data_IF_439579435557
#
_entry.id   IF_439579435557
#
_cell.length_a   1.000
_cell.length_b   1.000
_cell.length_c   1.000
_cell.angle_alpha   90.00
_cell.angle_beta   90.00
_cell.angle_gamma   90.00
#
_symmetry.space_group_name_H-M   'P 1'
#
loop_
_entity.id
_entity.type
_entity.pdbx_description
1 polymer ?
#
# COMPACT_ATOMS: atom_id res chain seq x y z
N UNK A 1 6.34 -13.91 41.74
CA UNK A 1 6.44 -12.88 40.74
C UNK A 1 7.42 -13.43 39.35
N UNK A 2 6.46 -13.93 38.65
CA UNK A 2 6.85 -13.96 36.90
C UNK A 2 6.25 -13.02 36.41
N UNK A 3 6.88 -12.29 36.11
CA UNK A 3 6.88 -11.35 35.04
C UNK A 3 6.88 -11.88 33.43
N UNK A 4 4.57 -11.30 33.10
CA UNK A 4 4.58 -11.64 31.94
C UNK A 4 5.23 -10.78 31.50
N UNK A 5 6.52 -11.32 30.62
CA UNK A 5 6.54 -10.37 29.39
C UNK A 5 5.84 -10.46 27.93
N UNK A 6 4.77 -9.82 28.14
CA UNK A 6 4.16 -9.53 26.63
C UNK A 6 5.08 -9.80 25.74
N UNK A 7 4.22 -11.09 24.91
CA UNK A 7 5.44 -11.16 23.82
C UNK A 7 4.73 -10.23 22.90
N UNK A 8 5.62 -8.68 22.52
CA UNK A 8 5.43 -8.31 21.75
C UNK A 8 4.80 -8.44 20.31
N UNK A 9 3.79 -7.80 19.80
CA UNK A 9 3.23 -8.83 18.59
C UNK A 9 4.42 -8.43 17.33
N UNK A 10 4.64 -9.95 16.55
CA UNK A 10 5.07 -9.30 16.12
C UNK A 10 4.82 -8.88 14.56
N UNK A 11 6.05 -7.90 14.26
CA UNK A 11 6.12 -7.17 13.21
C UNK A 11 6.03 -7.52 11.72
N UNK A 12 4.96 -6.78 11.29
CA UNK A 12 4.36 -7.52 9.71
C UNK A 12 4.92 -6.46 8.41
N UNK A 13 5.65 -7.30 7.79
CA UNK A 13 5.78 -6.27 5.82
C UNK A 13 5.00 -6.88 4.98
N UNK A 14 3.81 -5.76 4.61
CA UNK A 14 2.91 -5.72 3.82
C UNK A 14 4.39 -5.43 2.01
N UNK A 15 3.97 -5.85 1.26
CA UNK A 15 4.63 -5.74 -0.09
C UNK A 15 3.76 -5.42 -1.00
N UNK A 16 4.29 -3.89 -1.60
CA UNK A 16 3.66 -3.27 -2.83
C UNK A 16 4.15 -4.00 -3.82
N UNK A 17 2.94 -4.12 -5.05
CA UNK A 17 3.68 -4.92 -6.51
C UNK A 17 2.42 -4.83 -6.86
N UNK A 18 2.64 -4.99 -8.79
CA UNK A 18 1.88 -5.13 -9.99
C UNK A 18 1.56 -6.43 -10.56
N UNK A 19 2.09 -6.94 -10.34
CA UNK A 19 2.06 -8.17 -11.16
C UNK A 19 2.01 -9.76 -10.28
N UNK A 20 1.34 -11.00 -10.77
CA UNK A 20 1.01 -12.05 -10.61
C UNK A 20 2.56 -12.74 -10.06
N UNK A 21 3.49 -12.51 -11.04
CA UNK A 21 4.96 -12.75 -10.65
C UNK A 21 5.20 -12.43 -9.58
N UNK A 22 5.22 -10.99 -9.49
CA UNK A 22 5.75 -10.47 -8.39
C UNK A 22 5.19 -10.77 -6.75
N UNK A 23 3.93 -10.97 -6.77
CA UNK A 23 3.43 -11.85 -5.92
C UNK A 23 3.79 -13.03 -5.26
N UNK A 24 3.89 -13.85 -5.90
CA UNK A 24 4.75 -15.48 -5.61
C UNK A 24 6.33 -15.19 -5.55
N UNK A 25 6.92 -13.95 -6.03
CA UNK A 25 8.15 -13.81 -5.30
C UNK A 25 8.18 -13.30 -3.59
N UNK A 26 7.11 -12.42 -3.33
CA UNK A 26 6.66 -11.66 -2.46
C UNK A 26 6.59 -13.09 -1.10
N UNK A 27 5.61 -13.64 -1.88
CA UNK A 27 5.69 -15.16 -0.74
C UNK A 27 6.40 -15.91 -0.27
N UNK A 28 7.34 -16.04 -1.73
CA UNK A 28 8.85 -16.90 -2.03
C UNK A 28 9.78 -16.41 -0.65
N UNK A 29 9.45 -14.74 -0.71
CA UNK A 29 10.47 -14.11 0.28
C UNK A 29 9.87 -13.74 1.72
N UNK A 30 8.80 -14.17 2.23
CA UNK A 30 8.25 -14.45 3.76
C UNK A 30 7.50 -13.25 4.03
N UNK A 31 6.95 -12.31 2.92
CA UNK A 31 5.99 -11.50 3.17
C UNK A 31 4.82 -11.93 3.80
N UNK A 32 4.40 -11.42 4.96
CA UNK A 32 3.15 -11.90 5.70
C UNK A 32 1.80 -11.35 5.04
N UNK A 33 2.05 -10.28 3.94
CA UNK A 33 0.79 -10.15 2.91
C UNK A 33 1.39 -8.90 1.43
N UNK A 34 0.26 -8.36 0.85
CA UNK A 34 0.84 -8.29 -0.48
C UNK A 34 -0.45 -6.92 -0.25
N UNK A 35 0.01 -5.78 -0.90
CA UNK A 35 -0.82 -4.95 -1.36
C UNK A 35 -0.52 -5.06 -3.15
N UNK A 36 -2.05 -5.46 -3.65
CA UNK A 36 -1.95 -5.56 -5.40
C UNK A 36 -2.47 -4.58 -5.71
N UNK A 37 -1.73 -3.92 -6.63
CA UNK A 37 -2.07 -2.51 -7.82
C UNK A 37 -1.62 -3.03 -8.99
N UNK A 38 -2.15 -1.77 -9.93
CA UNK A 38 -1.45 -2.09 -11.42
C UNK A 38 -0.64 -0.36 -10.94
N UNK A 39 0.08 -0.56 -12.53
CA UNK A 39 0.77 0.81 -12.65
C UNK A 39 1.11 1.90 -11.46
N UNK A 40 2.53 1.08 -10.75
CA UNK A 40 3.28 1.79 -9.64
C UNK A 40 3.79 2.80 -10.11
N UNK A 41 4.44 2.78 -11.26
CA UNK A 41 4.51 4.20 -11.79
C UNK A 41 3.47 5.43 -11.28
N UNK A 42 2.53 5.58 -11.69
CA UNK A 42 1.53 6.33 -11.12
C UNK A 42 1.36 6.29 -9.72
N UNK A 43 2.33 5.45 -9.06
CA UNK A 43 1.88 5.08 -7.47
C UNK A 43 0.87 4.14 -6.86
N UNK A 44 0.89 3.73 -7.78
CA UNK A 44 -0.39 2.23 -7.77
C UNK A 44 -1.86 2.70 -8.21
N UNK A 45 -2.52 1.88 -8.70
CA UNK A 45 -4.13 2.04 -9.37
C UNK A 45 -4.73 0.76 -8.62
N UNK A 46 -5.73 0.47 -9.56
CA UNK A 46 -6.66 -0.51 -9.23
C UNK A 46 -6.20 -1.44 -10.10
N UNK A 47 -5.73 -2.91 -9.75
CA UNK A 47 -5.43 -3.92 -10.38
C UNK A 47 -6.66 -4.45 -11.70
N UNK A 48 -6.02 -4.80 -12.65
CA UNK A 48 -7.74 -5.40 -13.55
C UNK A 48 -7.86 -6.72 -12.35
N UNK A 49 -9.43 -7.47 -12.59
CA UNK A 49 -9.52 -8.16 -12.31
C UNK A 49 -9.20 -9.74 -12.71
N UNK A 50 -8.54 -9.71 -13.91
CA UNK A 50 -8.25 -10.96 -14.41
C UNK A 50 -6.81 -11.50 -13.87
N UNK A 51 -6.04 -10.33 -13.48
CA UNK A 51 -4.63 -10.36 -12.86
C UNK A 51 -4.61 -11.60 -11.39
N UNK A 52 -5.82 -10.39 -10.47
CA UNK A 52 -5.99 -11.07 -9.21
C UNK A 52 -6.69 -12.15 -9.04
N UNK A 53 -7.93 -12.50 -9.84
CA UNK A 53 -7.98 -14.34 -10.10
C UNK A 53 -6.80 -15.18 -10.47
N UNK A 54 -5.90 -14.82 -11.80
CA UNK A 54 -4.80 -15.35 -11.61
C UNK A 54 -3.75 -15.62 -10.63
N UNK A 55 -3.73 -14.34 -10.07
CA UNK A 55 -2.95 -14.50 -8.22
C UNK A 55 -3.71 -15.74 -7.33
N UNK A 56 -4.75 -15.79 -7.20
CA UNK A 56 -5.42 -16.28 -6.07
C UNK A 56 -5.30 -17.61 -6.60
N UNK A 57 -5.19 -18.68 -7.90
CA UNK A 57 -5.11 -19.70 -8.09
C UNK A 57 -3.67 -20.19 -8.01
N UNK A 58 -2.75 -19.24 -7.89
CA UNK A 58 -0.99 -19.73 -7.58
C UNK A 58 -0.78 -19.26 -6.05
N UNK A 59 -1.34 -18.86 -5.59
CA UNK A 59 -0.76 -18.38 -3.93
C UNK A 59 -2.01 -18.32 -2.54
N UNK A 60 -1.57 -17.99 -1.51
CA UNK A 60 -2.86 -17.93 -0.14
C UNK A 60 -2.31 -16.58 0.55
N UNK A 61 -0.81 -16.35 0.25
CA UNK A 61 -0.89 -14.93 0.73
C UNK A 61 -1.96 -13.91 0.65
N UNK A 62 -2.17 -13.34 2.06
CA UNK A 62 -3.56 -11.99 2.02
C UNK A 62 -3.12 -11.36 1.04
N UNK A 63 -3.66 -10.69 0.30
CA UNK A 63 -4.13 -10.01 -0.76
C UNK A 63 -4.93 -8.45 -0.34
N UNK A 64 -4.48 -7.35 -0.10
CA UNK A 64 -5.14 -6.39 -0.01
C UNK A 64 -4.99 -5.85 -1.55
N UNK A 65 -5.95 -5.37 -1.86
CA UNK A 65 -6.63 -4.56 -3.57
C UNK A 65 -6.72 -3.11 -3.17
N UNK A 66 -6.04 -2.68 -3.89
CA UNK A 66 -6.07 -1.46 -4.15
C UNK A 66 -7.30 -0.22 -4.97
N UNK A 67 -7.79 0.41 -4.39
CA UNK A 67 -9.16 0.92 -4.90
C UNK A 67 -8.65 2.55 -5.80
N UNK A 68 -8.24 3.07 -6.27
CA UNK A 68 -7.49 4.09 -7.30
C UNK A 68 -8.13 4.03 -8.32
N UNK A 69 -9.09 4.74 -9.19
CA UNK A 69 -8.93 4.78 -10.81
C UNK A 69 -7.98 5.29 -11.37
N UNK A 70 -7.61 5.89 -10.92
CA UNK A 70 -6.75 7.10 -11.75
C UNK A 70 -5.40 7.54 -10.82
N UNK A 71 -4.18 8.24 -11.73
CA UNK A 71 -3.01 8.62 -10.87
C UNK A 71 -3.92 10.25 -10.43
N UNK A 72 -2.80 11.09 -9.92
CA UNK A 72 -2.56 11.96 -9.76
C UNK A 72 -3.75 12.53 -8.23
N UNK A 73 -4.46 13.49 -8.17
CA UNK A 73 -5.00 13.53 -6.57
C UNK A 73 -6.12 12.75 -6.42
N UNK A 74 -6.82 12.87 -5.25
CA UNK A 74 -7.46 12.26 -4.61
C UNK A 74 -8.91 12.39 -4.36
N UNK A 75 -9.62 13.71 -5.07
CA UNK A 75 -10.36 14.51 -5.05
C UNK A 75 -11.41 14.21 -6.35
N UNK A 76 -11.76 12.92 -6.40
CA UNK A 76 -12.35 12.67 -7.18
C UNK A 76 -13.80 12.78 -7.52
N UNK A 77 -14.74 12.83 -8.86
CA UNK A 77 -15.92 12.81 -9.49
C UNK A 77 -16.57 12.29 -8.99
N UNK A 78 -17.96 12.32 -9.57
CA UNK A 78 -19.12 11.40 -8.83
C UNK A 78 -18.92 9.84 -9.96
N UNK A 79 -18.77 10.20 -11.02
CA UNK A 79 -18.53 8.86 -11.96
C UNK A 79 -17.02 8.23 -11.86
N UNK A 80 -15.91 8.60 -11.12
CA UNK A 80 -14.67 7.97 -10.32
C UNK A 80 -15.24 7.52 -9.15
N UNK A 81 -16.24 8.20 -8.81
CA UNK A 81 -16.42 7.91 -7.27
C UNK A 81 -17.48 6.08 -7.40
N UNK A 82 -18.05 6.23 -8.13
CA UNK A 82 -19.20 5.15 -9.22
C UNK A 82 -18.36 4.22 -9.38
N UNK A 83 -17.44 4.29 -10.38
CA UNK A 83 -16.55 3.25 -10.82
C UNK A 83 -15.28 2.80 -9.29
N UNK A 84 -15.01 3.12 -8.22
CA UNK A 84 -14.16 2.93 -6.51
C UNK A 84 -15.58 2.01 -6.55
N UNK A 85 -16.70 2.00 -6.21
CA UNK A 85 -17.80 1.65 -5.22
C UNK A 85 -17.74 0.09 -5.87
N UNK A 86 -17.51 -0.06 -7.45
CA UNK A 86 -18.08 -0.89 -8.30
C UNK A 86 -16.73 -2.00 -8.36
N UNK A 87 -15.47 -1.23 -8.49
CA UNK A 87 -14.77 -1.91 -7.67
C UNK A 87 -14.07 -3.02 -6.79
N UNK A 88 -14.44 -2.26 -5.63
CA UNK A 88 -15.00 -3.09 -4.12
C UNK A 88 -15.65 -3.87 -4.14
N UNK A 89 -16.80 -3.61 -4.35
CA UNK A 89 -17.93 -4.67 -5.07
C UNK A 89 -17.39 -6.24 -5.34
N UNK A 90 -16.66 -5.92 -6.79
CA UNK A 90 -15.85 -6.68 -7.41
C UNK A 90 -15.09 -7.54 -6.39
N UNK A 91 -13.70 -6.71 -6.12
CA UNK A 91 -12.71 -7.58 -5.35
C UNK A 91 -13.29 -8.42 -4.20
N UNK A 92 -14.41 -7.43 -3.82
CA UNK A 92 -14.49 -8.12 -2.11
C UNK A 92 -15.65 -9.58 -2.97
N UNK A 93 -16.13 -9.40 -3.58
CA UNK A 93 -16.76 -10.58 -4.17
C UNK A 93 -15.71 -12.18 -4.57
N UNK A 94 -14.78 -11.81 -4.97
CA UNK A 94 -13.56 -12.66 -5.42
C UNK A 94 -12.84 -12.54 -4.23
N UNK A 95 -12.53 -12.52 -3.21
CA UNK A 95 -12.12 -12.82 -1.71
C UNK A 95 -11.00 -11.55 -1.64
N UNK A 96 -10.94 -10.74 -1.74
CA UNK A 96 -9.52 -9.83 -1.71
C UNK A 96 -9.78 -9.72 0.27
N UNK A 97 -8.59 -9.56 0.83
CA UNK A 97 -8.08 -9.79 2.23
C UNK A 97 -8.35 -8.20 2.70
N UNK A 98 -8.25 -7.80 2.13
CA UNK A 98 -8.33 -6.23 2.47
C UNK A 98 -8.99 -5.03 1.42
N UNK A 99 -9.14 -3.88 1.06
CA UNK A 99 -9.89 -2.79 0.57
C UNK A 99 -8.95 -1.66 0.84
N UNK A 100 -7.91 -0.86 -0.13
CA UNK A 100 -7.01 0.20 0.06
C UNK A 100 -7.44 1.14 -1.02
N UNK A 101 -7.65 2.55 -0.10
CA UNK A 101 -8.09 3.55 -0.98
C UNK A 101 -7.62 4.53 -0.04
N UNK A 102 -7.99 6.10 -0.76
CA UNK A 102 -8.17 7.32 -0.43
C UNK A 102 -8.59 8.24 -0.31
N UNK A 103 -9.98 9.15 -0.01
CA UNK A 103 -10.48 10.10 -0.75
C UNK A 103 -10.49 11.52 -0.18
N UNK A 104 -10.23 12.34 -0.97
CA UNK A 104 -10.28 13.77 -0.09
C UNK A 104 -10.83 14.73 -0.97
N UNK A 105 -11.25 15.88 0.42
CA UNK A 105 -12.19 17.03 -0.40
C UNK A 105 -10.56 17.86 -1.13
N UNK A 106 -11.36 19.03 -1.83
CA UNK A 106 -10.61 19.88 -2.53
C UNK A 106 -9.73 20.53 -1.50
N UNK A 107 -10.37 20.89 -0.27
CA UNK A 107 -9.37 21.84 1.03
C UNK A 107 -8.48 20.82 1.29
N UNK A 108 -8.37 19.60 1.10
CA UNK A 108 -7.17 18.52 1.55
C UNK A 108 -7.82 18.22 2.86
N UNK A 109 -8.97 17.87 3.03
CA UNK A 109 -9.45 16.95 4.11
C UNK A 109 -9.91 15.84 3.74
N UNK A 110 -10.35 14.84 4.38
CA UNK A 110 -10.46 13.54 4.29
C UNK A 110 -12.10 13.65 3.95
N UNK A 111 -12.31 12.75 3.05
CA UNK A 111 -13.80 12.91 2.19
C UNK A 111 -14.94 12.03 3.43
N UNK A 112 -15.21 12.33 4.39
CA UNK A 112 -16.22 11.87 5.34
C UNK A 112 -17.26 10.77 4.80
N UNK A 113 -17.93 11.26 3.82
CA UNK A 113 -18.90 10.95 3.29
C UNK A 113 -18.83 9.88 2.49
N UNK A 114 -17.76 10.08 1.13
CA UNK A 114 -17.93 8.77 0.50
C UNK A 114 -16.73 8.08 0.95
N UNK A 115 -16.03 8.40 1.87
CA UNK A 115 -15.01 7.39 2.56
C UNK A 115 -16.13 5.81 3.55
N UNK A 116 -16.90 6.56 4.23
CA UNK A 116 -18.18 5.81 4.78
C UNK A 116 -18.86 4.98 3.43
N UNK A 117 -19.00 5.17 2.76
CA UNK A 117 -20.01 4.33 1.72
C UNK A 117 -18.85 3.66 1.36
N UNK A 118 -17.58 3.87 1.07
CA UNK A 118 -16.41 2.75 0.61
C UNK A 118 -16.49 1.81 1.91
N UNK A 119 -16.20 1.94 2.59
CA UNK A 119 -15.54 1.41 3.94
C UNK A 119 -16.70 0.28 4.44
N UNK A 120 -18.37 0.54 4.26
CA UNK A 120 -19.79 -0.22 4.23
C UNK A 120 -19.46 -1.16 3.32
N UNK A 121 -19.48 -0.83 1.68
CA UNK A 121 -19.00 -1.73 0.61
C UNK A 121 -18.10 -2.52 1.25
N UNK A 122 -17.14 -2.30 1.55
CA UNK A 122 -15.53 -3.32 1.96
C UNK A 122 -16.03 -4.07 3.09
N UNK A 123 -16.77 -4.03 4.20
CA UNK A 123 -17.23 -4.73 5.03
C UNK A 123 -18.01 -5.79 4.69
N UNK A 124 -17.59 -7.67 5.41
CA UNK A 124 -16.60 -6.97 6.70
C UNK A 124 -15.07 -7.14 6.22
N UNK A 125 -14.71 -6.64 5.53
CA UNK A 125 -13.07 -6.98 5.18
C UNK A 125 -12.26 -5.42 5.82
N UNK A 126 -11.01 -5.33 6.61
CA UNK A 126 -10.43 -4.78 6.80
C UNK A 126 -10.12 -3.53 5.75
N UNK A 127 -10.04 -2.43 5.95
CA UNK A 127 -10.08 -1.07 4.85
C UNK A 127 -8.67 -0.55 5.47
N UNK A 128 -7.98 -0.03 4.56
CA UNK A 128 -6.44 0.64 4.97
C UNK A 128 -6.55 1.89 4.38
N UNK A 129 -6.50 3.55 4.86
CA UNK A 129 -6.24 4.24 3.89
C UNK A 129 -5.30 4.57 3.24
N UNK A 130 -4.81 5.02 2.43
CA UNK A 130 -3.39 4.80 1.51
C UNK A 130 -2.84 6.39 1.91
N UNK A 131 -1.91 6.37 0.67
CA UNK A 131 -1.24 7.83 1.42
C UNK A 131 -1.98 8.85 0.44
N UNK A 132 -3.40 9.07 0.58
CA UNK A 132 -3.67 10.49 0.49
C UNK A 132 -3.97 10.92 2.17
N UNK A 133 -3.90 10.37 3.01
CA UNK A 133 -3.34 11.01 4.02
C UNK A 133 -2.06 11.88 3.83
N UNK A 134 -1.09 11.37 3.72
CA UNK A 134 0.46 12.61 3.30
C UNK A 134 0.11 13.76 2.29
N UNK A 135 -1.36 13.98 1.78
CA UNK A 135 -2.08 14.99 1.31
C UNK A 135 -2.98 15.64 2.11
N UNK A 136 -2.72 15.61 3.34
CA UNK A 136 -3.95 16.10 4.07
C UNK A 136 -3.51 17.16 5.09
N UNK A 137 -4.19 18.25 4.84
CA UNK A 137 -3.78 19.73 5.29
C UNK A 137 -3.56 19.87 6.89
N UNK A 138 -4.29 18.49 7.47
CA UNK A 138 -3.89 18.66 8.98
C UNK A 138 -3.80 17.05 9.55
N UNK A 139 -2.78 16.26 9.45
CA UNK A 139 -2.98 15.03 9.86
C UNK A 139 -2.82 14.08 11.18
N UNK A 140 -3.11 15.14 11.74
CA UNK A 140 -3.56 14.81 13.37
C UNK A 140 -4.99 14.69 13.59
N UNK A 141 -5.76 15.67 13.08
CA UNK A 141 -7.07 16.52 12.68
C UNK A 141 -7.53 14.94 11.57
N UNK A 142 -6.64 14.33 10.48
CA UNK A 142 -7.27 13.18 9.58
C UNK A 142 -7.13 12.17 10.49
N UNK A 143 -6.16 11.96 11.17
CA UNK A 143 -6.05 10.55 11.98
C UNK A 143 -7.55 10.55 12.82
N UNK A 144 -7.96 11.49 13.63
CA UNK A 144 -8.71 11.15 14.47
C UNK A 144 -10.53 11.05 13.39
N UNK A 145 -10.50 11.79 12.71
CA UNK A 145 -11.47 11.19 11.42
C UNK A 145 -11.41 9.82 10.95
N UNK A 146 -10.81 9.72 10.42
CA UNK A 146 -10.21 7.27 9.68
C UNK A 146 -10.37 6.96 11.09
N UNK A 147 -10.63 7.96 12.30
CA UNK A 147 -10.54 6.25 13.23
C UNK A 147 -12.04 6.40 13.56
N UNK A 148 -12.57 7.71 13.49
CA UNK A 148 -14.36 7.76 13.48
C UNK A 148 -14.79 6.90 12.51
N UNK A 149 -14.78 6.87 11.65
CA UNK A 149 -14.93 5.72 9.98
C UNK A 149 -14.76 5.22 10.33
N UNK A 150 -13.60 4.27 11.54
CA UNK A 150 -13.40 3.13 11.66
C UNK A 150 -12.38 2.02 10.49
N UNK A 151 -11.72 3.14 10.18
CA UNK A 151 -10.52 2.55 9.20
C UNK A 151 -9.44 1.72 10.22
N UNK A 152 -8.80 0.86 9.82
CA UNK A 152 -8.13 -0.38 10.17
C UNK A 152 -6.61 -0.16 10.12
N UNK A 153 -6.16 0.67 9.27
CA UNK A 153 -4.85 0.62 8.95
C UNK A 153 -4.31 2.39 8.07
N UNK A 154 -3.91 3.30 8.54
CA UNK A 154 -3.16 4.28 7.79
C UNK A 154 -1.77 3.74 7.03
N UNK A 155 -1.75 3.81 5.93
CA UNK A 155 -0.48 3.79 4.92
C UNK A 155 0.12 5.48 4.87
N UNK A 156 0.92 5.54 5.25
CA UNK A 156 1.73 7.41 5.45
C UNK A 156 3.48 7.25 5.51
N UNK A 157 4.03 8.39 5.05
CA UNK A 157 5.03 8.89 4.75
C UNK A 157 5.38 9.84 6.30
N UNK A 158 4.55 10.05 6.74
CA UNK A 158 4.73 10.86 8.07
C UNK A 158 4.44 12.40 7.19
N UNK A 159 3.85 12.55 6.38
CA UNK A 159 3.32 14.06 5.34
C UNK A 159 4.87 14.25 4.73
N UNK A 160 5.79 13.34 4.87
CA UNK A 160 6.50 13.89 4.16
C UNK A 160 7.54 12.89 3.27
N UNK A 161 8.01 13.51 2.09
CA UNK A 161 8.16 12.87 0.80
C UNK A 161 8.69 11.10 0.93
N UNK A 162 9.33 11.12 2.18
CA UNK A 162 9.86 9.39 2.51
C UNK A 162 9.64 9.08 3.88
N UNK A 163 9.64 8.16 4.71
CA UNK A 163 9.43 7.41 5.97
C UNK A 163 10.76 7.75 6.77
N UNK A 164 12.06 8.20 6.14
CA UNK A 164 12.73 8.90 6.74
C UNK A 164 12.84 10.05 7.06
N UNK A 165 12.33 10.87 6.51
CA UNK A 165 11.94 12.49 6.32
C UNK A 165 10.98 12.50 7.79
N UNK A 166 10.02 12.07 7.13
CA UNK A 166 8.91 12.06 8.35
C UNK A 166 8.50 10.95 9.77
N UNK A 167 9.84 10.33 9.93
CA UNK A 167 10.02 9.90 10.72
C UNK A 167 9.54 10.07 12.37
N UNK A 168 9.71 11.52 12.85
CA UNK A 168 8.77 12.10 14.11
C UNK A 168 7.45 11.93 14.09
N UNK A 169 7.48 12.17 12.73
CA UNK A 169 5.73 12.37 12.66
C UNK A 169 4.85 11.07 12.73
N UNK A 170 5.82 10.18 12.49
CA UNK A 170 4.87 8.99 12.47
C UNK A 170 5.52 8.09 14.00
N UNK A 171 6.24 8.41 14.52
CA UNK A 171 6.26 8.07 16.08
C UNK A 171 5.18 8.95 16.53
N UNK A 172 5.12 10.59 16.66
CA UNK A 172 3.94 10.94 16.96
C UNK A 172 2.68 10.33 16.49
N UNK A 173 1.87 9.85 15.45
CA UNK A 173 1.31 9.14 14.58
C UNK A 173 0.59 7.95 15.84
N UNK A 174 2.19 7.02 15.70
CA UNK A 174 1.98 5.77 16.37
C UNK A 174 1.29 5.80 17.35
N UNK A 175 2.04 6.64 18.44
CA UNK A 175 1.35 7.02 19.67
C UNK A 175 0.34 7.57 20.16
N UNK A 176 0.00 8.26 19.38
CA UNK A 176 -1.73 9.30 19.21
C UNK A 176 -2.57 8.00 18.20
N UNK A 177 -2.20 7.56 17.65
CA UNK A 177 -3.22 6.25 17.32
C UNK A 177 -3.81 4.68 18.41
N UNK A 178 -2.46 5.08 19.31
CA UNK A 178 -2.55 3.89 20.03
C UNK A 178 -3.20 2.67 19.43
N UNK A 179 -3.79 2.01 20.05
CA UNK A 179 -4.35 0.43 19.55
C UNK A 179 -5.74 0.85 19.00
N UNK A 180 -6.26 1.83 18.70
CA UNK A 180 -7.07 2.15 17.95
C UNK A 180 -7.56 2.28 16.33
N UNK A 181 -6.21 2.53 15.89
CA UNK A 181 -5.85 2.27 14.19
C UNK A 181 -4.25 2.05 14.37
N UNK A 182 -4.29 1.12 12.98
CA UNK A 182 -2.50 0.82 13.09
C UNK A 182 -1.95 1.81 11.74
N UNK A 183 -0.75 2.42 12.47
CA UNK A 183 0.04 3.65 11.51
C UNK A 183 0.60 2.40 10.84
N UNK A 184 1.04 2.47 9.23
CA UNK A 184 1.67 1.55 8.52
C UNK A 184 2.70 2.58 7.90
N UNK A 185 3.94 2.43 8.32
CA UNK A 185 4.44 3.34 7.34
C UNK A 185 5.20 3.12 5.99
N UNK A 186 5.00 3.48 5.00
CA UNK A 186 5.66 3.38 3.79
C UNK A 186 6.04 4.49 3.59
N UNK A 187 6.53 4.39 1.53
CA UNK A 187 7.30 4.95 0.89
C UNK A 187 8.97 5.41 1.42
N UNK A 188 9.92 5.31 0.43
CA UNK A 188 11.73 4.86 0.82
C UNK A 188 11.82 4.20 1.85
N UNK A 189 11.47 2.70 2.18
CA UNK A 189 11.62 1.62 3.56
C UNK A 189 12.72 1.08 1.84
N UNK A 190 13.79 0.87 2.29
CA UNK A 190 14.89 -0.02 2.08
C UNK A 190 15.47 -0.78 2.74
N UNK A 191 15.97 -2.03 2.40
CA UNK A 191 17.32 -2.75 3.08
C UNK A 191 18.34 -2.48 3.98
N UNK A 192 18.86 -0.98 3.58
CA UNK A 192 19.61 0.09 4.21
C UNK A 192 19.11 0.74 5.71
N UNK A 193 17.70 1.10 5.37
CA UNK A 193 17.06 2.00 6.47
C UNK A 193 16.27 1.03 7.13
N UNK A 194 16.06 -0.03 7.06
CA UNK A 194 14.59 -0.57 7.40
C UNK A 194 14.68 -0.89 8.90
N UNK A 195 15.62 -1.62 9.38
CA UNK A 195 16.30 -1.80 10.78
C UNK A 195 16.22 -0.20 11.59
N UNK A 196 16.81 1.15 11.04
CA UNK A 196 16.70 2.01 11.76
C UNK A 196 15.45 2.24 12.38
N UNK A 197 15.04 2.56 10.79
CA UNK A 197 13.41 3.20 11.12
C UNK A 197 12.24 2.05 12.00
N UNK A 198 12.41 1.14 11.74
CA UNK A 198 12.20 0.26 12.56
C UNK A 198 11.96 0.69 13.81
N UNK A 199 13.25 0.76 14.52
CA UNK A 199 13.63 0.89 15.79
C UNK A 199 13.11 2.47 16.19
N UNK A 200 13.17 3.57 15.22
CA UNK A 200 12.73 5.35 15.85
C UNK A 200 11.03 5.06 15.64
N UNK A 201 10.48 4.43 14.54
CA UNK A 201 9.19 4.38 15.28
C UNK A 201 8.27 4.21 15.66
N UNK A 202 8.78 2.15 16.13
CA UNK A 202 7.78 1.62 16.53
C UNK A 202 6.33 1.48 16.17
N UNK A 203 6.00 0.79 14.98
CA UNK A 203 5.60 0.92 14.25
C UNK A 203 4.79 -0.72 14.40
N UNK A 204 3.90 -1.11 14.09
CA UNK A 204 3.60 -3.12 14.15
C UNK A 204 3.26 -3.53 12.43
N UNK A 205 3.29 -2.89 11.69
CA UNK A 205 3.05 -3.03 10.47
C UNK A 205 3.98 -2.04 9.62
N UNK A 206 4.56 -2.83 8.40
CA UNK A 206 5.55 -1.73 7.63
C UNK A 206 5.18 -2.08 6.07
N UNK A 207 5.01 -1.20 5.60
CA UNK A 207 4.95 -1.53 3.30
C UNK A 207 5.82 -0.84 2.99
N UNK A 208 6.44 -1.74 2.03
CA UNK A 208 7.35 -1.94 1.42
C UNK A 208 7.87 -2.32 0.06
N UNK A 209 8.32 -1.38 -0.83
CA UNK A 209 8.66 -1.62 -2.11
C UNK A 209 9.57 -2.03 -2.55
N UNK A 210 10.09 -3.07 -2.94
CA UNK A 210 11.17 -3.70 -3.16
C UNK A 210 11.70 -4.19 -4.82
N UNK A 211 11.68 -3.15 -5.62
CA UNK A 211 11.71 -3.65 -7.11
C UNK A 211 13.42 -3.92 -7.41
N UNK A 212 13.36 -5.17 -8.61
CA UNK A 212 14.12 -5.00 -8.87
C UNK A 212 14.07 -5.20 -10.98
N UNK A 213 14.88 -4.28 -11.09
CA UNK A 213 14.87 -4.14 -12.92
C UNK A 213 15.34 -5.56 -13.61
N UNK A 214 14.15 -6.21 -14.01
CA UNK A 214 14.91 -7.03 -15.22
C UNK A 214 14.45 -7.13 -16.47
N UNK A 215 15.93 -7.36 -17.11
CA UNK A 215 15.86 -7.21 -18.60
C UNK A 215 14.77 -8.11 -19.72
N UNK A 216 14.01 -7.47 -20.56
CA UNK A 216 12.90 -8.15 -21.51
C UNK A 216 13.94 -9.45 -22.41
N UNK A 217 13.06 -10.68 -22.36
CA UNK A 217 13.39 -11.61 -22.95
C UNK A 217 13.43 -11.20 -24.65
N UNK A 218 12.65 -10.09 -25.33
CA UNK A 218 12.90 -9.55 -26.32
C UNK A 218 14.20 -9.76 -27.00
N UNK A 219 14.49 -10.01 -28.22
CA UNK A 219 15.50 -9.70 -29.01
C UNK A 219 16.07 -9.08 -29.41
N UNK A 220 14.65 -8.46 -30.54
CA UNK A 220 14.71 -7.11 -30.95
C UNK A 220 14.62 -5.97 -30.00
N UNK A 221 15.27 -4.73 -30.41
CA UNK A 221 14.89 -4.00 -29.44
C UNK A 221 15.27 -2.66 -30.38
N UNK A 222 13.70 -1.64 -30.84
CA UNK A 222 13.94 -0.50 -31.50
C UNK A 222 13.99 0.23 -30.69
N UNK A 223 15.13 0.69 -30.12
CA UNK A 223 15.20 2.14 -29.26
C UNK A 223 14.52 3.54 -29.38
N UNK A 224 14.12 3.58 -30.38
CA UNK A 224 13.77 5.08 -30.83
C UNK A 224 12.04 5.07 -30.70
N UNK A 225 11.42 3.63 -30.60
CA UNK A 225 9.72 3.49 -30.34
C UNK A 225 10.19 4.05 -28.74
N UNK A 226 9.02 4.43 -28.53
CA UNK A 226 8.11 4.84 -27.11
C UNK A 226 6.80 4.64 -26.85
N UNK A 227 6.41 3.82 -26.13
CA UNK A 227 4.74 3.37 -25.90
C UNK A 227 3.74 4.43 -25.04
N UNK A 228 4.36 5.13 -24.28
CA UNK A 228 4.10 6.18 -23.65
C UNK A 228 4.91 7.20 -23.09
N UNK A 229 4.07 8.31 -22.45
CA UNK A 229 4.76 9.16 -21.41
C UNK A 229 5.76 10.35 -21.73
N UNK A 230 5.91 11.26 -20.51
CA UNK A 230 7.13 12.13 -21.14
C UNK A 230 7.95 12.15 -20.85
N UNK A 231 8.34 10.93 -20.23
CA UNK A 231 10.05 10.81 -19.63
C UNK A 231 10.50 9.43 -20.24
N UNK A 232 10.03 8.84 -21.43
CA UNK A 232 10.75 8.01 -21.99
C UNK A 232 11.01 7.16 -21.29
N UNK A 233 10.45 5.97 -20.70
CA UNK A 233 11.27 4.85 -19.83
C UNK A 233 11.75 3.76 -21.19
N UNK A 234 12.37 2.90 -20.23
CA UNK A 234 12.49 1.89 -21.00
C UNK A 234 11.48 0.48 -21.54
N UNK A 235 11.33 0.54 -22.91
CA UNK A 235 10.32 -0.57 -23.23
C UNK A 235 10.99 -1.68 -23.08
N UNK A 236 11.84 -2.31 -22.62
CA UNK A 236 12.55 -3.49 -22.67
C UNK A 236 13.12 -3.73 -21.08
N UNK A 237 12.68 -3.20 -20.06
CA UNK A 237 13.08 -3.46 -18.59
C UNK A 237 11.75 -3.29 -17.70
N UNK A 238 11.78 -4.29 -17.12
CA UNK A 238 10.11 -4.91 -16.10
C UNK A 238 10.86 -4.28 -15.06
N UNK A 239 9.89 -3.82 -14.14
CA UNK A 239 10.34 -4.33 -12.61
C UNK A 239 9.54 -5.49 -12.42
N UNK A 240 10.39 -5.89 -11.09
CA UNK A 240 9.76 -7.17 -10.50
C UNK A 240 10.54 -7.25 -9.08
N UNK A 241 9.39 -7.56 -8.52
CA UNK A 241 9.60 -8.14 -6.79
C UNK A 241 10.89 -8.93 -6.70
N UNK A 242 11.98 -8.81 -6.36
CA UNK A 242 12.80 -10.26 -5.70
C UNK A 242 12.57 -10.61 -4.37
N UNK A 243 12.08 -11.78 -4.04
CA UNK A 243 12.33 -12.33 -3.24
C UNK A 243 13.30 -12.35 -2.45
N UNK A 244 14.64 -12.34 -2.34
CA UNK A 244 15.82 -12.50 -1.59
C UNK A 244 15.58 -10.72 -1.18
N UNK A 245 15.28 -9.74 -1.61
CA UNK A 245 15.21 -8.58 -1.34
C UNK A 245 14.29 -8.83 0.07
N UNK A 246 13.57 -9.13 -0.03
CA UNK A 246 11.71 -9.51 0.69
C UNK A 246 12.62 -10.48 2.31
N UNK A 247 13.35 -11.44 1.81
CA UNK A 247 13.47 -12.04 2.50
C UNK A 247 14.87 -11.35 3.44
N UNK A 248 15.71 -10.49 3.10
CA UNK A 248 16.36 -9.69 4.08
C UNK A 248 15.74 -9.03 4.75
N UNK A 249 14.62 -8.02 4.41
CA UNK A 249 13.98 -7.20 5.56
C UNK A 249 13.23 -8.55 6.50
N UNK A 250 12.34 -9.15 5.66
CA UNK A 250 11.68 -9.92 6.78
C UNK A 250 12.89 -10.49 7.89
N UNK A 251 14.38 -10.99 7.83
CA UNK A 251 15.46 -11.34 8.40
C UNK A 251 15.79 -10.58 9.48
N UNK A 252 15.30 -9.49 9.27
CA UNK A 252 15.66 -8.04 10.25
C UNK A 252 14.43 -7.75 11.08
N UNK A 253 13.23 -8.42 10.84
CA UNK A 253 12.60 -8.06 12.38
C UNK A 253 13.21 -9.01 13.42
#
# INVERSE_FOLDING_TARGET
>A
MSSNQEKNPAIKIEVCLESVQSILEAEKGGADRVEFCSDLFEGGLTPTLGAFRTARKYTKIPMNVMIRPRGGDFCYSDLEFETMLEDVRLFKSEGANAIVFGILTSDGEIDMERSRLLIENARPLPVTFHRAFDMTRDGFVSLEKLIELGVDRVLTSGLEPTVPEGADMLCELVKRAGDRIIIMPGCGISERNFAKMKKIIGAKEYHVFLPSEIPSAMQYHPEHIYMGGVLRQSEFTLSQTNFARVGYVKGLL
#
